data_IF_200076651597
#
_entry.id   IF_200076651597
#
_cell.length_a   1.000
_cell.length_b   1.000
_cell.length_c   1.000
_cell.angle_alpha   90.00
_cell.angle_beta   90.00
_cell.angle_gamma   90.00
#
_symmetry.space_group_name_H-M   'P 1'
#
loop_
_entity.id
_entity.type
_entity.pdbx_description
1 polymer ?
#
# COMPACT_ATOMS: atom_id res chain seq x y z
N UNK A 1 -2.47 -6.02 9.84
CA UNK A 1 -3.12 -6.33 11.55
C UNK A 1 -4.83 -6.42 11.26
N UNK A 2 -5.35 -7.16 12.30
CA UNK A 2 -6.88 -7.61 12.50
C UNK A 2 -7.16 -6.57 12.84
N UNK A 3 -8.80 -6.50 12.86
CA UNK A 3 -9.64 -5.21 13.15
C UNK A 3 -11.02 -5.71 13.53
N UNK A 4 -11.32 -5.25 14.96
CA UNK A 4 -12.57 -6.05 15.44
C UNK A 4 -13.60 -5.64 15.14
N UNK A 5 -14.42 -6.13 14.24
CA UNK A 5 -15.97 -5.79 14.01
C UNK A 5 -17.03 -6.41 15.17
N UNK A 6 -18.07 -5.27 15.40
CA UNK A 6 -19.08 -5.42 16.56
C UNK A 6 -20.35 -5.14 15.84
N UNK A 7 -21.40 -6.06 15.97
CA UNK A 7 -22.66 -5.80 16.14
C UNK A 7 -23.31 -5.85 17.17
N UNK A 8 -24.70 -5.10 17.15
CA UNK A 8 -25.72 -5.45 18.38
C UNK A 8 -26.99 -5.38 18.07
N UNK A 9 -27.76 -6.65 18.00
CA UNK A 9 -28.88 -7.25 17.93
C UNK A 9 -29.78 -6.87 19.10
N UNK A 10 -30.96 -5.81 18.93
CA UNK A 10 -31.57 -5.30 19.67
C UNK A 10 -33.34 -6.37 19.93
N UNK A 11 -34.08 -6.58 20.73
CA UNK A 11 -35.69 -6.68 20.57
C UNK A 11 -36.16 -5.48 20.72
N UNK A 12 -37.22 -5.44 20.55
CA UNK A 12 -38.33 -4.11 20.84
C UNK A 12 -38.21 -3.58 22.03
N UNK A 13 -37.83 -4.42 22.87
CA UNK A 13 -38.06 -3.64 24.52
C UNK A 13 -36.45 -3.22 24.73
N UNK A 14 -35.39 -3.48 23.37
CA UNK A 14 -34.00 -2.49 24.21
C UNK A 14 -32.91 -3.66 24.18
N UNK A 15 -33.31 -4.89 25.08
CA UNK A 15 -32.92 -6.11 24.97
C UNK A 15 -31.84 -6.78 24.46
N UNK A 16 -30.91 -7.33 24.71
CA UNK A 16 -30.14 -8.10 23.60
C UNK A 16 -30.55 -9.40 23.29
N UNK A 17 -30.25 -9.92 21.97
CA UNK A 17 -31.15 -11.18 21.64
C UNK A 17 -30.22 -12.00 21.18
N UNK A 18 -29.92 -12.69 22.22
CA UNK A 18 -29.09 -14.38 22.55
C UNK A 18 -29.10 -15.20 21.11
N UNK A 19 -28.06 -15.39 20.88
CA UNK A 19 -27.63 -16.89 19.69
C UNK A 19 -28.76 -16.37 18.20
N UNK A 20 -28.64 -14.95 17.68
CA UNK A 20 -29.46 -14.40 16.76
C UNK A 20 -28.31 -14.45 15.65
N UNK A 21 -28.46 -14.88 14.53
CA UNK A 21 -27.63 -15.26 13.30
C UNK A 21 -27.12 -13.84 12.74
N UNK A 22 -25.97 -13.33 12.86
CA UNK A 22 -24.98 -12.50 12.06
C UNK A 22 -24.32 -12.71 10.97
N UNK A 23 -24.68 -12.38 9.40
CA UNK A 23 -23.59 -12.84 8.45
C UNK A 23 -23.10 -11.73 8.19
N UNK A 24 -21.44 -12.25 7.93
CA UNK A 24 -20.73 -11.16 7.67
C UNK A 24 -20.43 -11.64 6.17
N UNK A 25 -20.44 -10.74 5.50
CA UNK A 25 -19.77 -10.71 4.15
C UNK A 25 -18.83 -9.74 3.39
N UNK A 26 -17.68 -9.67 3.51
CA UNK A 26 -16.21 -9.35 2.70
C UNK A 26 -16.78 -8.58 1.30
N UNK A 27 -17.81 -7.84 0.80
CA UNK A 27 -18.02 -7.51 -0.38
C UNK A 27 -16.89 -6.51 -1.32
N UNK A 28 -15.76 -5.98 -0.55
CA UNK A 28 -15.02 -5.66 -0.76
C UNK A 28 -13.52 -5.37 -0.21
N UNK A 29 -12.68 -5.19 -1.15
CA UNK A 29 -11.57 -5.52 -0.45
C UNK A 29 -9.94 -6.80 -0.42
N UNK A 30 -10.74 -8.22 -0.33
CA UNK A 30 -10.34 -9.26 -0.78
C UNK A 30 -9.51 -9.43 0.63
N UNK A 31 -10.11 -9.20 1.95
CA UNK A 31 -9.64 -9.47 3.50
C UNK A 31 -10.27 -11.34 3.51
N UNK A 32 -10.29 -11.38 4.51
CA UNK A 32 -10.62 -12.88 4.90
C UNK A 32 -10.95 -12.16 6.69
N UNK A 33 -11.81 -13.25 7.49
CA UNK A 33 -12.07 -13.69 8.31
C UNK A 33 -11.75 -14.69 9.51
N UNK A 34 -11.40 -13.67 10.36
CA UNK A 34 -10.60 -14.89 11.55
C UNK A 34 -11.35 -15.43 12.57
N UNK A 35 -11.32 -16.72 13.14
CA UNK A 35 -9.84 -17.53 12.52
C UNK A 35 -10.78 -18.54 11.06
N UNK A 36 -11.73 -18.13 10.72
CA UNK A 36 -12.01 -18.91 9.25
C UNK A 36 -11.07 -18.72 8.31
N UNK A 37 -10.76 -17.85 7.98
CA UNK A 37 -9.99 -17.41 6.37
C UNK A 37 -10.87 -16.78 5.94
N UNK A 38 -12.46 -17.10 6.11
CA UNK A 38 -13.29 -17.43 4.94
C UNK A 38 -13.32 -15.85 4.87
N UNK A 39 -14.06 -15.51 3.62
CA UNK A 39 -14.72 -13.70 3.22
C UNK A 39 -16.18 -13.85 3.46
N UNK A 40 -16.99 -14.48 3.81
CA UNK A 40 -18.33 -14.94 4.21
C UNK A 40 -18.53 -15.87 5.00
N UNK A 41 -19.54 -15.38 6.02
CA UNK A 41 -19.56 -16.42 7.49
C UNK A 41 -20.63 -15.46 8.43
N UNK A 42 -21.40 -16.97 8.97
CA UNK A 42 -22.72 -16.25 10.41
C UNK A 42 -21.90 -16.37 11.55
N UNK A 43 -21.95 -15.29 12.52
CA UNK A 43 -21.65 -15.43 13.80
C UNK A 43 -23.01 -15.27 14.63
N UNK A 44 -23.17 -15.84 15.63
CA UNK A 44 -24.05 -15.81 16.73
C UNK A 44 -23.94 -15.08 17.40
N UNK A 45 -25.04 -14.14 17.94
CA UNK A 45 -24.86 -12.88 19.44
C UNK A 45 -24.67 -13.53 20.32
N UNK A 46 -24.25 -13.02 21.41
CA UNK A 46 -23.81 -13.33 22.38
C UNK A 46 -25.21 -13.04 23.64
N UNK A 47 -25.12 -13.77 25.05
CA UNK A 47 -26.29 -13.13 25.95
C UNK A 47 -26.13 -11.66 26.22
N UNK A 48 -25.60 -10.57 25.58
CA UNK A 48 -25.70 -9.26 25.45
C UNK A 48 -26.03 -8.79 24.16
N UNK A 49 -26.32 -9.91 23.18
CA UNK A 49 -26.80 -9.85 21.94
C UNK A 49 -25.76 -9.16 20.91
N UNK A 50 -24.58 -9.14 21.60
CA UNK A 50 -23.28 -8.64 20.58
C UNK A 50 -22.91 -9.79 19.44
N UNK A 51 -22.71 -9.69 17.81
CA UNK A 51 -22.23 -10.22 17.19
C UNK A 51 -20.35 -9.98 16.90
N UNK A 52 -20.10 -10.77 17.43
CA UNK A 52 -18.08 -10.29 17.44
C UNK A 52 -17.00 -10.81 15.91
N UNK A 53 -16.46 -10.60 15.61
CA UNK A 53 -15.75 -10.79 14.13
C UNK A 53 -14.60 -10.41 14.01
N UNK A 54 -13.15 -10.71 13.35
CA UNK A 54 -12.08 -10.22 13.36
C UNK A 54 -11.98 -10.21 11.95
N UNK A 55 -11.52 -8.85 11.45
CA UNK A 55 -11.37 -8.72 9.80
C UNK A 55 -10.14 -8.43 9.78
N UNK A 56 -9.04 -9.31 8.86
CA UNK A 56 -8.30 -9.36 8.52
C UNK A 56 -8.19 -8.34 7.10
N UNK A 57 -7.75 -7.10 7.00
CA UNK A 57 -7.91 -6.35 5.73
C UNK A 57 -6.94 -7.15 4.59
N UNK A 58 -7.57 -6.82 3.44
CA UNK A 58 -6.71 -7.10 2.11
C UNK A 58 -5.79 -6.19 1.75
N UNK A 59 -4.86 -6.64 1.14
CA UNK A 59 -3.82 -5.53 0.27
C UNK A 59 -4.30 -3.98 -0.81
N UNK A 60 -5.41 -3.72 0.11
CA UNK A 60 -5.48 -2.47 -0.91
C UNK A 60 -5.61 -1.43 0.01
N UNK A 61 -5.16 -0.37 -0.45
CA UNK A 61 -5.09 1.02 0.58
C UNK A 61 -5.51 2.24 -0.23
N UNK A 62 -6.62 1.90 -0.85
CA UNK A 62 -7.48 3.19 -1.23
C UNK A 62 -8.88 3.14 -0.10
N UNK A 63 -8.92 4.86 0.08
CA UNK A 63 -10.77 4.73 0.82
C UNK A 63 -11.48 4.21 0.21
N UNK A 64 -12.11 3.48 1.07
CA UNK A 64 -13.52 2.80 0.83
C UNK A 64 -13.13 0.78 0.22
N UNK A 65 -11.98 1.01 0.14
CA UNK A 65 -11.09 -0.55 -0.57
C UNK A 65 -11.97 -1.94 0.11
N UNK A 66 -11.90 -1.38 1.33
CA UNK A 66 -12.47 -2.75 2.39
C UNK A 66 -13.77 -2.29 2.67
N UNK A 67 -14.97 -3.23 2.16
CA UNK A 67 -16.32 -2.89 2.70
C UNK A 67 -16.73 -4.64 2.90
N UNK A 68 -17.03 -4.11 4.31
CA UNK A 68 -18.08 -5.77 4.75
C UNK A 68 -19.41 -5.23 5.31
N UNK A 69 -20.19 -6.10 5.03
CA UNK A 69 -22.01 -5.81 5.32
C UNK A 69 -22.11 -6.71 6.30
N UNK A 70 -22.72 -6.51 7.32
CA UNK A 70 -23.11 -7.16 8.30
C UNK A 70 -24.66 -7.34 8.15
N UNK A 71 -25.64 -7.88 7.65
CA UNK A 71 -26.52 -8.89 7.29
C UNK A 71 -27.67 -9.59 8.62
N UNK A 72 -28.33 -9.55 8.51
CA UNK A 72 -29.16 -10.34 10.04
C UNK A 72 -30.60 -10.15 9.76
N UNK A 73 -31.33 -11.31 9.12
CA UNK A 73 -33.17 -11.34 9.35
C UNK A 73 -34.14 -11.81 10.50
N UNK A 74 -35.00 -11.78 10.69
CA UNK A 74 -35.90 -11.64 11.71
C UNK A 74 -36.53 -13.65 11.33
N UNK A 75 -36.24 -14.04 10.01
CA UNK A 75 -36.92 -15.21 9.28
C UNK A 75 -38.36 -15.15 8.77
N UNK A 76 -38.74 -14.03 9.05
CA UNK A 76 -39.86 -14.26 8.77
C UNK A 76 -40.70 -13.08 7.61
N UNK A 77 -40.40 -11.71 8.22
CA UNK A 77 -40.56 -10.61 7.49
C UNK A 77 -39.17 -9.91 6.46
N UNK A 78 -38.30 -10.56 6.86
CA UNK A 78 -36.98 -9.98 6.04
C UNK A 78 -36.46 -9.05 6.98
N UNK A 79 -35.21 -8.45 6.13
CA UNK A 79 -33.75 -8.22 6.98
C UNK A 79 -34.20 -7.32 8.41
N UNK A 80 -33.51 -7.13 9.42
CA UNK A 80 -34.03 -6.13 10.86
C UNK A 80 -33.28 -4.62 10.24
N UNK A 81 -34.18 -3.60 10.96
CA UNK A 81 -34.14 -2.71 10.53
C UNK A 81 -32.78 -2.08 10.90
N UNK A 82 -32.26 -1.54 10.00
CA UNK A 82 -31.00 -1.29 10.30
C UNK A 82 -29.67 -2.09 9.82
N UNK A 83 -30.48 -3.39 9.27
CA UNK A 83 -29.34 -4.60 8.34
C UNK A 83 -29.55 -4.02 6.65
N UNK A 84 -28.59 -4.47 5.29
CA UNK A 84 -27.35 -4.40 6.57
C UNK A 84 -26.46 -3.02 6.95
N UNK A 85 -25.96 -3.18 8.33
CA UNK A 85 -24.99 -2.76 8.48
C UNK A 85 -23.61 -2.21 7.83
N UNK A 86 -23.28 -1.55 6.93
CA UNK A 86 -21.82 -1.18 6.48
C UNK A 86 -20.82 -0.97 7.35
N UNK A 87 -19.71 -1.61 7.52
CA UNK A 87 -18.14 -1.02 7.62
C UNK A 87 -17.62 -1.13 6.85
N UNK A 88 -16.76 0.32 6.64
CA UNK A 88 -15.89 0.85 5.96
C UNK A 88 -14.16 0.37 6.52
N UNK A 89 -13.28 0.32 5.56
CA UNK A 89 -12.08 0.02 6.42
C UNK A 89 -10.84 0.38 5.22
N UNK A 90 -9.84 1.10 5.09
CA UNK A 90 -8.94 0.92 4.19
C UNK A 90 -7.59 0.39 5.10
N UNK A 91 -6.42 -0.72 4.33
CA UNK A 91 -5.33 -1.09 4.77
C UNK A 91 -4.46 0.67 4.80
N UNK A 92 -3.30 0.54 5.01
CA UNK A 92 -1.82 1.64 5.52
C UNK A 92 -1.13 0.73 4.16
N UNK A 93 -0.25 0.99 3.14
CA UNK A 93 0.92 0.67 2.63
C UNK A 93 2.05 0.00 3.61
N UNK A 94 2.31 -1.20 3.57
CA UNK A 94 2.90 -1.81 3.91
C UNK A 94 4.58 -1.49 4.36
N UNK A 95 5.31 -2.09 4.44
CA UNK A 95 7.28 -1.84 4.21
C UNK A 95 7.38 -1.94 2.64
N UNK A 96 7.98 -0.92 2.42
CA UNK A 96 8.86 -0.66 0.77
C UNK A 96 9.45 -2.27 0.50
N UNK A 97 8.88 -2.71 -0.23
CA UNK A 97 9.03 -4.36 -1.17
C UNK A 97 10.35 -4.19 -2.61
N UNK A 98 11.63 -4.57 -2.38
CA UNK A 98 12.41 -4.47 -3.70
C UNK A 98 11.81 -5.37 -5.13
N UNK A 99 11.03 -5.75 -4.73
CA UNK A 99 10.57 -6.58 -5.88
C UNK A 99 9.89 -5.83 -6.72
N UNK A 100 9.04 -4.63 -6.26
CA UNK A 100 7.84 -4.12 -6.74
C UNK A 100 8.41 -2.61 -6.95
N UNK A 101 9.68 -2.42 -6.32
CA UNK A 101 9.70 -0.08 -6.43
C UNK A 101 10.95 -0.39 -7.59
N UNK A 102 11.07 0.36 -8.04
CA UNK A 102 12.02 1.02 -9.10
C UNK A 102 12.22 2.27 -9.06
N UNK A 103 13.20 2.38 -9.98
CA UNK A 103 13.82 3.58 -10.65
C UNK A 103 14.13 3.96 -11.99
N UNK A 104 13.51 4.90 -12.41
CA UNK A 104 13.65 5.82 -13.69
C UNK A 104 14.36 6.67 -14.08
N UNK A 105 15.00 6.81 -15.02
CA UNK A 105 15.57 8.32 -15.37
C UNK A 105 14.85 9.09 -16.71
N UNK A 106 14.60 10.12 -17.13
CA UNK A 106 14.23 10.98 -17.64
C UNK A 106 14.67 11.00 -19.24
N UNK A 107 16.19 10.01 -19.43
CA UNK A 107 16.21 9.82 -20.88
C UNK A 107 17.52 8.55 -20.43
N UNK A 108 17.43 8.21 -20.90
CA UNK A 108 18.71 6.54 -21.45
C UNK A 108 20.11 7.30 -21.94
N UNK A 109 20.29 8.78 -21.95
CA UNK A 109 21.38 9.62 -22.65
C UNK A 109 21.77 10.35 -21.79
N UNK A 110 22.45 11.28 -21.43
CA UNK A 110 22.78 11.97 -20.93
C UNK A 110 24.35 12.95 -21.39
N UNK A 111 24.70 14.05 -21.87
CA UNK A 111 26.01 14.35 -21.98
C UNK A 111 27.03 14.55 -20.88
N UNK A 112 28.17 13.96 -20.96
CA UNK A 112 28.98 13.79 -19.98
C UNK A 112 29.67 15.31 -19.34
N UNK A 113 29.21 16.53 -19.46
CA UNK A 113 29.99 17.86 -19.26
C UNK A 113 29.81 18.12 -17.81
N UNK A 114 29.94 17.08 -16.84
CA UNK A 114 30.01 17.81 -15.35
C UNK A 114 28.34 18.89 -15.25
N UNK A 115 27.83 19.37 -16.47
CA UNK A 115 26.74 20.54 -15.54
C UNK A 115 25.82 19.95 -16.20
N UNK A 116 25.22 19.38 -17.15
CA UNK A 116 23.71 18.81 -17.78
C UNK A 116 23.36 18.09 -16.72
N UNK A 117 22.32 18.35 -15.77
CA UNK A 117 21.39 17.36 -14.98
C UNK A 117 20.26 16.01 -15.35
N UNK A 118 20.91 14.92 -15.23
CA UNK A 118 20.13 13.80 -15.43
C UNK A 118 19.21 13.89 -14.34
N UNK A 119 17.40 14.14 -14.82
CA UNK A 119 16.71 13.84 -13.97
C UNK A 119 16.43 12.01 -13.28
N UNK A 120 16.30 11.77 -12.27
CA UNK A 120 15.70 10.13 -11.53
C UNK A 120 14.09 10.29 -10.75
N UNK A 121 13.46 9.80 -11.35
CA UNK A 121 11.99 9.40 -10.52
C UNK A 121 12.43 8.13 -9.81
N UNK A 122 12.07 8.33 -8.48
CA UNK A 122 11.75 6.99 -7.44
C UNK A 122 10.25 6.87 -7.31
N UNK A 123 10.36 5.27 -7.74
CA UNK A 123 8.48 4.55 -7.05
C UNK A 123 9.07 3.46 -6.16
N UNK A 124 8.55 3.91 -5.10
CA UNK A 124 8.84 2.96 -3.62
C UNK A 124 7.32 2.94 -3.28
N UNK A 125 7.05 1.48 -3.47
CA UNK A 125 6.04 0.62 -3.30
C UNK A 125 6.15 -0.55 -2.04
N UNK A 126 4.95 -1.30 -1.64
CA UNK A 126 5.20 -2.25 -0.56
C UNK A 126 4.95 -3.82 -1.31
N UNK A 127 5.11 -4.91 -0.60
CA UNK A 127 5.04 -5.95 -1.67
C UNK A 127 3.87 -6.65 -2.27
N UNK A 128 2.77 -5.31 -2.22
CA UNK A 128 1.01 -5.54 -3.05
C UNK A 128 1.28 -4.60 -4.20
N UNK A 129 2.21 -4.04 -4.36
CA UNK A 129 2.65 -2.97 -5.32
C UNK A 129 1.57 -1.18 -4.96
N UNK A 130 1.61 -1.29 -3.64
CA UNK A 130 0.91 -0.32 -3.29
C UNK A 130 1.76 0.43 -3.13
N UNK A 131 1.58 2.50 -3.47
CA UNK A 131 2.55 3.21 -2.73
C UNK A 131 3.10 3.40 -1.52
N UNK A 132 4.28 3.88 -1.28
CA UNK A 132 4.66 3.98 0.06
C UNK A 132 4.92 5.10 0.27
N UNK A 133 4.38 6.23 1.37
CA UNK A 133 4.25 7.35 1.31
C UNK A 133 5.11 7.89 2.77
N UNK A 134 6.08 8.98 2.74
CA UNK A 134 6.64 9.06 3.83
C UNK A 134 8.04 8.95 4.01
N UNK A 135 8.63 7.40 2.81
CA UNK A 135 10.09 7.20 2.85
C UNK A 135 10.97 7.89 2.29
N UNK A 136 11.90 8.18 2.78
CA UNK A 136 13.54 8.80 2.37
C UNK A 136 14.12 7.91 1.69
N UNK A 137 14.30 8.66 0.39
CA UNK A 137 15.25 7.99 -0.13
C UNK A 137 16.85 8.67 -0.74
N UNK A 138 17.58 7.87 -0.86
CA UNK A 138 18.99 7.62 -1.34
C UNK A 138 19.39 7.38 -2.45
N UNK A 139 20.03 8.17 -3.37
CA UNK A 139 20.26 8.05 -4.82
C UNK A 139 21.81 7.56 -4.65
N UNK A 140 22.41 6.34 -5.67
CA UNK A 140 23.42 6.08 -5.92
C UNK A 140 23.77 6.23 -6.99
N UNK A 141 24.63 6.31 -7.69
CA UNK A 141 25.43 5.83 -9.25
C UNK A 141 26.54 5.32 -9.41
N UNK A 142 26.68 4.62 -9.90
CA UNK A 142 28.00 3.95 -10.57
C UNK A 142 29.04 4.34 -11.54
N UNK A 143 30.27 4.44 -11.06
CA UNK A 143 31.61 4.73 -11.96
C UNK A 143 31.75 5.84 -12.44
N UNK A 144 32.59 6.83 -12.26
CA UNK A 144 33.39 8.68 -12.42
C UNK A 144 32.91 9.36 -10.72
N UNK A 145 33.76 10.22 -10.53
CA UNK A 145 32.89 11.52 -10.04
C UNK A 145 31.57 11.96 -10.71
N UNK A 146 30.09 11.11 -10.19
CA UNK A 146 28.90 12.16 -10.39
C UNK A 146 28.91 12.65 -8.88
N UNK A 147 28.08 14.07 -9.15
CA UNK A 147 27.63 15.12 -8.42
C UNK A 147 25.92 14.75 -8.29
N UNK A 148 25.81 14.13 -7.32
CA UNK A 148 24.12 14.07 -6.82
C UNK A 148 23.64 14.38 -6.10
N UNK A 149 22.44 15.41 -6.77
CA UNK A 149 21.44 15.84 -5.81
C UNK A 149 20.03 14.79 -5.64
N UNK A 150 20.27 14.64 -4.12
CA UNK A 150 19.61 13.85 -3.54
C UNK A 150 18.04 14.11 -3.56
N UNK A 151 17.29 13.50 -2.98
CA UNK A 151 15.80 13.62 -3.20
C UNK A 151 15.88 14.20 -2.00
N UNK A 152 15.52 15.69 -1.68
CA UNK A 152 15.11 16.65 -0.41
C UNK A 152 13.37 16.09 0.55
N UNK A 153 12.51 15.67 -0.32
CA UNK A 153 11.47 15.68 -0.09
C UNK A 153 11.40 13.84 0.13
N UNK A 154 10.36 13.31 1.07
CA UNK A 154 10.17 12.54 1.61
C UNK A 154 8.84 11.65 0.59
N UNK A 155 8.62 10.25 -0.09
CA UNK A 155 7.88 9.66 -1.25
C UNK A 155 6.29 10.80 -0.92
N UNK A 156 6.00 10.93 -2.25
CA UNK A 156 4.48 11.44 -1.56
C UNK A 156 3.33 10.80 -1.69
N UNK A 157 2.03 10.82 -1.84
CA UNK A 157 1.07 10.17 -1.68
C UNK A 157 1.11 8.94 -3.07
N UNK A 158 1.57 8.73 -4.11
CA UNK A 158 2.31 8.15 -5.35
C UNK A 158 3.07 7.25 -4.86
N UNK A 159 3.79 6.99 -3.82
CA UNK A 159 4.88 6.67 -3.48
C UNK A 159 6.33 7.32 -4.58
N UNK A 160 6.08 8.46 -4.99
CA UNK A 160 7.47 9.09 -5.69
C UNK A 160 8.16 10.22 -5.07
N UNK A 161 9.54 9.78 -5.27
CA UNK A 161 10.37 11.01 -4.96
C UNK A 161 11.58 11.28 -5.82
N UNK A 162 11.91 12.13 -6.03
CA UNK A 162 12.85 12.62 -7.31
C UNK A 162 14.06 13.22 -6.92
N UNK A 163 15.67 12.99 -8.22
CA UNK A 163 16.49 13.85 -7.69
C UNK A 163 17.30 13.73 -8.34
N UNK A 164 18.74 14.04 -8.98
CA UNK A 164 18.88 14.12 -10.31
C UNK A 164 20.91 13.80 -9.91
N UNK A 165 22.05 13.37 -10.98
CA UNK A 165 22.91 13.80 -11.03
C UNK A 165 23.83 14.55 -12.18
N UNK A 166 24.45 14.74 -12.13
CA UNK A 166 25.93 14.94 -13.01
C UNK A 166 27.13 13.92 -13.40
N UNK A 167 27.42 14.47 -14.55
CA UNK A 167 28.96 13.27 -14.60
C UNK A 167 29.93 14.27 -15.24
N UNK A 168 30.73 13.98 -15.12
CA UNK A 168 31.99 14.34 -16.22
C UNK A 168 32.85 13.27 -16.86
N UNK A 169 32.54 11.89 -16.36
CA UNK A 169 33.13 10.60 -17.12
C UNK A 169 31.89 10.15 -17.74
N UNK A 170 32.33 10.05 -19.20
CA UNK A 170 31.76 9.16 -20.13
C UNK A 170 31.62 7.71 -19.71
N UNK A 171 30.49 6.59 -20.17
CA UNK A 171 30.54 5.46 -19.85
C UNK A 171 29.09 5.04 -19.73
N UNK A 172 28.80 3.63 -19.58
CA UNK A 172 27.49 3.20 -18.86
C UNK A 172 27.48 4.02 -17.28
N UNK A 173 26.53 3.98 -16.41
CA UNK A 173 25.83 4.68 -15.16
C UNK A 173 24.68 3.72 -14.95
N UNK A 174 24.99 3.24 -13.85
CA UNK A 174 23.72 2.15 -13.64
C UNK A 174 23.40 3.34 -12.10
N UNK A 175 22.21 3.61 -11.76
CA UNK A 175 21.14 4.29 -11.00
C UNK A 175 20.72 3.11 -10.12
N UNK A 176 21.16 3.23 -8.99
CA UNK A 176 20.17 2.66 -7.88
C UNK A 176 19.57 2.93 -6.36
N UNK A 177 18.69 3.07 -5.83
CA UNK A 177 17.89 3.70 -4.95
C UNK A 177 17.68 3.27 -3.29
N UNK A 178 18.15 3.77 -2.59
CA UNK A 178 17.78 2.71 -1.16
C UNK A 178 16.92 3.98 -0.30
N UNK A 179 15.99 3.28 0.14
CA UNK A 179 15.39 3.94 1.71
C UNK A 179 15.85 3.79 3.23
N UNK A 180 15.83 4.76 3.98
CA UNK A 180 16.92 5.19 5.08
C UNK A 180 16.17 4.49 6.25
N UNK A 181 15.28 3.92 6.61
CA UNK A 181 14.46 3.42 7.91
C UNK A 181 15.62 1.74 7.66
N UNK A 182 15.69 1.06 6.85
CA UNK A 182 16.20 -0.12 7.74
C UNK A 182 17.15 -0.59 6.86
N UNK A 183 18.28 -1.14 7.26
CA UNK A 183 19.47 -1.81 6.67
C UNK A 183 18.92 -2.94 5.61
N UNK A 184 19.33 -2.78 4.36
CA UNK A 184 19.68 -3.65 2.85
C UNK A 184 18.83 -3.44 2.16
N UNK A 185 19.40 -3.31 1.12
CA UNK A 185 19.08 -3.02 -0.89
C UNK A 185 18.82 -3.77 -1.46
N UNK A 186 17.79 -3.15 -2.65
CA UNK A 186 17.50 -3.42 -3.66
C UNK A 186 17.38 -2.30 -4.42
N UNK A 187 17.57 -1.69 -5.56
CA UNK A 187 17.10 -1.60 -7.26
C UNK A 187 18.09 -1.11 -7.75
N UNK A 188 18.30 -1.69 -8.88
CA UNK A 188 18.94 -1.31 -9.89
C UNK A 188 19.06 -1.08 -11.04
N UNK A 189 18.72 0.22 -12.05
CA UNK A 189 18.43 0.67 -13.39
C UNK A 189 19.55 0.69 -14.21
N UNK A 190 20.05 0.01 -14.90
CA UNK A 190 20.68 0.20 -16.08
C UNK A 190 21.07 1.00 -17.18
N UNK A 191 21.49 1.86 -17.40
CA UNK A 191 21.68 3.05 -18.45
C UNK A 191 22.55 2.83 -19.56
N UNK A 192 22.29 2.88 -20.74
CA UNK A 192 23.16 2.47 -21.81
C UNK A 192 23.40 3.62 -22.34
N UNK A 193 24.73 4.41 -22.87
CA UNK A 193 24.82 5.06 -23.15
C UNK A 193 24.17 6.29 -24.39
N UNK A 194 25.34 7.50 -23.91
CA UNK A 194 24.86 8.48 -24.86
C UNK A 194 26.43 8.83 -25.31
N UNK A 195 26.36 8.69 -26.87
CA UNK A 195 28.15 9.66 -27.40
C UNK A 195 27.91 10.55 -27.47
N UNK A 196 28.84 11.61 -26.77
CA UNK A 196 29.05 12.93 -26.83
C UNK A 196 30.34 13.06 -27.87
N UNK A 197 30.03 13.36 -29.02
CA UNK A 197 31.35 13.79 -29.66
C UNK A 197 32.19 14.95 -28.78
N UNK A 198 33.39 14.84 -28.59
CA UNK A 198 34.40 16.15 -28.09
C UNK A 198 34.61 16.64 -29.50
N UNK A 199 34.44 18.56 -29.53
CA UNK A 199 35.33 18.89 -30.61
C UNK A 199 36.55 19.19 -30.20
#
# INVERSE_FOLDING_TARGET
MAELLRVRINDKDGNGVEGHPVRFSIKRGGGTFDPTGASDTTVVTNASGVARIQLRLGGVIKPDSQIVHATSNDGITGDLSGSPIVFAAYATAGRPCDGTSYVTTASTTNPADGVTPMPVTIYVRDCFGNPVVGESVIIEVTSGPNDISQPTQITNANGITSGSFTSTRSGPKVVSARWQRSKWRCAAAIIKKATSTPR
#
